data_IF_991715670404
#
_entry.id   IF_991715670404
#
_cell.length_a   1.000
_cell.length_b   1.000
_cell.length_c   1.000
_cell.angle_alpha   90.00
_cell.angle_beta   90.00
_cell.angle_gamma   90.00
#
_symmetry.space_group_name_H-M   'P 1'
#
loop_
_entity.id
_entity.type
_entity.pdbx_description
1 polymer ?
#
# COMPACT_ATOMS: atom_id res chain seq x y z
N UNK A 1 8.58 -1.29 39.32
CA UNK A 1 9.35 -2.74 39.26
C UNK A 1 9.37 -2.85 37.73
N UNK A 2 10.50 -3.39 37.06
CA UNK A 2 9.96 -3.57 35.37
C UNK A 2 9.89 -4.42 35.41
N UNK A 3 8.18 -4.61 34.98
CA UNK A 3 7.61 -6.00 34.47
C UNK A 3 8.13 -6.26 33.18
N UNK A 4 9.01 -7.32 32.52
CA UNK A 4 9.70 -7.44 31.45
C UNK A 4 8.34 -8.26 30.53
N UNK A 5 7.43 -7.76 30.10
CA UNK A 5 6.63 -8.29 28.86
C UNK A 5 7.90 -9.25 27.69
N UNK A 6 7.74 -10.08 27.79
CA UNK A 6 8.67 -11.13 26.63
C UNK A 6 7.41 -11.04 25.31
N UNK A 7 8.07 -10.62 24.39
CA UNK A 7 7.50 -10.59 23.36
C UNK A 7 8.26 -12.02 22.93
N UNK A 8 6.93 -12.86 22.68
CA UNK A 8 7.28 -14.21 22.03
C UNK A 8 7.58 -14.07 20.97
N UNK A 9 9.01 -14.16 20.59
CA UNK A 9 9.40 -14.64 18.92
C UNK A 9 8.02 -15.62 18.60
N UNK A 10 6.64 -15.69 18.07
CA UNK A 10 6.13 -16.50 17.38
C UNK A 10 6.94 -17.02 16.59
N UNK A 11 7.44 -17.96 16.56
CA UNK A 11 8.00 -18.77 15.50
C UNK A 11 6.91 -19.65 15.41
N UNK A 12 6.31 -19.05 14.35
CA UNK A 12 4.93 -19.92 13.33
C UNK A 12 6.12 -21.26 12.85
N UNK A 13 5.03 -21.87 13.19
CA UNK A 13 5.67 -23.60 12.83
C UNK A 13 5.74 -23.83 11.36
N UNK A 14 7.19 -24.09 11.00
CA UNK A 14 7.30 -24.43 9.83
C UNK A 14 5.83 -25.14 9.44
N UNK A 15 5.30 -24.86 8.15
CA UNK A 15 3.89 -25.34 7.04
C UNK A 15 4.02 -24.61 5.96
N UNK A 16 4.66 -23.20 5.50
CA UNK A 16 4.82 -23.10 4.23
C UNK A 16 6.74 -22.83 3.62
N UNK A 17 6.80 -23.93 2.97
CA UNK A 17 8.47 -23.82 2.90
C UNK A 17 8.61 -23.00 1.47
N UNK A 18 9.38 -21.84 1.76
CA UNK A 18 9.56 -20.93 1.31
C UNK A 18 10.56 -21.49 -0.32
N UNK A 19 9.98 -22.16 -0.94
CA UNK A 19 10.84 -22.89 -2.27
C UNK A 19 10.97 -22.06 -3.05
N UNK A 20 12.30 -22.45 -3.78
CA UNK A 20 13.28 -21.15 -4.53
C UNK A 20 12.31 -21.87 -5.99
N UNK A 21 11.19 -21.01 -6.41
CA UNK A 21 10.40 -22.03 -7.38
C UNK A 21 11.29 -22.22 -8.91
N UNK A 22 11.42 -23.03 -9.30
CA UNK A 22 12.59 -22.76 -10.40
C UNK A 22 11.26 -23.45 -11.62
N UNK A 23 11.30 -22.83 -12.87
CA UNK A 23 10.71 -22.90 -13.91
C UNK A 23 10.42 -24.00 -14.20
N UNK A 24 8.90 -24.66 -14.36
CA UNK A 24 8.30 -25.37 -15.28
C UNK A 24 6.73 -24.81 -15.88
N UNK A 25 7.03 -24.57 -17.34
CA UNK A 25 5.60 -23.80 -18.39
C UNK A 25 4.82 -25.32 -18.72
N UNK A 26 3.60 -24.63 -18.77
CA UNK A 26 2.50 -25.81 -19.62
C UNK A 26 0.55 -25.08 -19.30
N UNK A 27 0.85 -25.54 -20.65
CA UNK A 27 -0.11 -24.18 -21.39
C UNK A 27 -1.99 -24.30 -20.80
N UNK A 28 -2.19 -23.16 -21.00
CA UNK A 28 -3.58 -22.61 -21.28
C UNK A 28 -4.57 -24.17 -21.14
N UNK A 29 -5.81 -23.67 -21.03
CA UNK A 29 -7.23 -23.48 -21.68
C UNK A 29 -8.12 -22.73 -21.05
N UNK A 30 -9.29 -21.88 -21.80
CA UNK A 30 -10.48 -20.28 -21.86
C UNK A 30 -11.51 -21.39 -21.05
N UNK A 31 -12.01 -20.28 -19.97
CA UNK A 31 -12.98 -19.91 -20.20
C UNK A 31 -13.40 -17.96 -19.65
N UNK A 32 -14.23 -17.31 -19.38
CA UNK A 32 -15.87 -17.49 -20.11
C UNK A 32 -16.52 -15.82 -19.15
N UNK A 33 -16.84 -14.92 -20.63
CA UNK A 33 -16.53 -13.84 -20.00
C UNK A 33 -18.67 -13.47 -19.70
N UNK A 34 -19.17 -13.00 -18.43
CA UNK A 34 -20.35 -12.48 -18.13
C UNK A 34 -20.27 -10.83 -17.99
N UNK A 35 -20.91 -10.38 -19.07
CA UNK A 35 -21.36 -9.00 -18.93
C UNK A 35 -22.19 -8.66 -18.03
N UNK A 36 -22.32 -7.66 -17.06
CA UNK A 36 -23.43 -7.11 -16.57
C UNK A 36 -23.88 -5.58 -17.73
N UNK A 37 -25.06 -5.56 -17.91
CA UNK A 37 -25.51 -4.75 -18.96
C UNK A 37 -26.39 -3.41 -18.53
N UNK A 38 -25.49 -2.29 -18.50
CA UNK A 38 -25.93 -1.32 -18.25
C UNK A 38 -26.99 -0.43 -18.62
N UNK A 39 -28.35 -1.00 -19.22
CA UNK A 39 -29.47 -0.75 -20.04
C UNK A 39 -30.89 -0.51 -19.32
N UNK A 40 -31.11 -0.78 -18.15
CA UNK A 40 -32.31 -0.51 -17.66
C UNK A 40 -32.68 0.83 -16.69
N UNK A 41 -31.80 1.84 -16.87
CA UNK A 41 -32.48 2.64 -15.72
C UNK A 41 -33.05 3.69 -16.63
N UNK A 42 -34.34 4.67 -17.16
CA UNK A 42 -34.54 5.61 -17.26
C UNK A 42 -34.56 7.09 -16.61
N UNK A 43 -34.27 7.88 -17.09
CA UNK A 43 -33.31 9.54 -16.92
C UNK A 43 -35.22 9.49 -16.08
N UNK A 44 -35.27 10.09 -14.71
CA UNK A 44 -35.72 11.07 -14.23
C UNK A 44 -36.53 10.11 -12.73
N UNK A 45 -36.10 9.16 -12.35
CA UNK A 45 -36.73 8.70 -10.90
C UNK A 45 -36.74 9.49 -9.61
N UNK A 46 -37.59 9.59 -8.85
CA UNK A 46 -38.00 10.34 -7.48
C UNK A 46 -38.05 9.36 -6.35
N UNK A 47 -37.10 8.34 -6.42
CA UNK A 47 -37.24 7.69 -5.30
C UNK A 47 -37.15 8.34 -3.92
N UNK A 48 -36.77 8.22 -3.07
CA UNK A 48 -36.12 8.52 -1.73
C UNK A 48 -34.23 8.82 -1.37
N UNK A 49 -33.95 7.64 -2.53
CA UNK A 49 -32.70 7.75 -2.42
C UNK A 49 -31.63 9.21 -3.23
N UNK A 50 -32.65 9.65 -4.41
CA UNK A 50 -32.22 10.62 -4.70
C UNK A 50 -32.62 12.04 -4.30
N UNK A 51 -33.07 12.21 -2.93
CA UNK A 51 -33.27 13.30 -2.17
C UNK A 51 -32.29 14.63 -1.64
N UNK A 52 -32.11 15.57 -1.24
CA UNK A 52 -30.88 16.72 -0.99
C UNK A 52 -29.66 16.21 -1.09
N UNK A 53 -28.89 16.09 -2.52
CA UNK A 53 -27.67 15.61 -2.20
C UNK A 53 -26.69 16.79 -1.90
N UNK A 54 -25.87 16.23 -0.81
CA UNK A 54 -25.01 17.30 0.23
C UNK A 54 -24.09 18.28 -0.64
N UNK A 55 -23.70 19.14 0.33
CA UNK A 55 -22.55 20.13 -0.53
C UNK A 55 -21.76 19.61 -1.16
N UNK A 56 -21.21 17.98 -0.88
CA UNK A 56 -19.99 17.46 -1.31
C UNK A 56 -20.47 16.66 -2.87
N UNK A 57 -21.87 16.45 -3.42
CA UNK A 57 -22.27 16.44 -4.38
C UNK A 57 -21.91 17.44 -5.36
N UNK A 58 -21.17 18.34 -5.02
CA UNK A 58 -20.92 19.66 -6.08
C UNK A 58 -19.48 18.96 -6.26
N UNK A 59 -18.45 18.12 -5.40
CA UNK A 59 -17.82 17.15 -5.83
C UNK A 59 -18.50 15.95 -6.73
N UNK A 60 -18.45 16.35 -7.89
CA UNK A 60 -19.21 14.86 -8.85
C UNK A 60 -17.64 14.83 -8.95
N UNK A 61 -17.72 12.88 -9.56
CA UNK A 61 -16.78 12.48 -10.20
C UNK A 61 -15.85 12.95 -10.38
N UNK A 62 -14.68 12.83 -9.48
CA UNK A 62 -13.39 14.02 -9.42
C UNK A 62 -12.09 13.33 -10.67
N UNK A 63 -12.72 13.34 -11.78
CA UNK A 63 -12.37 13.37 -12.80
C UNK A 63 -11.66 11.98 -13.11
N UNK A 64 -12.39 11.59 -14.95
CA UNK A 64 -12.36 10.83 -15.49
C UNK A 64 -10.80 11.04 -16.31
N UNK A 65 -10.17 12.23 -16.13
CA UNK A 65 -8.59 11.80 -17.14
C UNK A 65 -7.66 11.35 -16.10
N UNK A 66 -6.69 10.98 -16.20
CA UNK A 66 -5.74 10.12 -15.42
C UNK A 66 -4.45 10.20 -16.30
N UNK A 67 -3.37 11.03 -15.77
CA UNK A 67 -3.11 11.71 -14.22
C UNK A 67 -4.25 12.65 -14.28
N UNK A 68 -4.41 13.24 -12.85
CA UNK A 68 -4.92 14.54 -12.53
C UNK A 68 -3.30 15.55 -12.39
N UNK A 69 -4.41 16.59 -13.09
CA UNK A 69 -3.42 17.80 -12.84
C UNK A 69 -3.99 19.05 -11.95
N UNK A 70 -3.41 19.62 -10.91
CA UNK A 70 -3.95 20.32 -9.45
C UNK A 70 -3.94 21.86 -10.94
N UNK A 71 -4.05 22.99 -10.03
CA UNK A 71 -4.48 24.27 -10.39
C UNK A 71 -2.82 24.72 -9.96
N UNK A 72 -1.88 24.05 -9.63
CA UNK A 72 -0.46 24.72 -9.49
C UNK A 72 0.31 23.72 -10.25
N UNK A 73 0.11 22.76 -11.21
CA UNK A 73 0.55 22.57 -12.16
C UNK A 73 0.98 20.91 -11.95
N UNK A 74 0.75 20.59 -10.34
CA UNK A 74 1.07 19.39 -9.73
C UNK A 74 0.75 18.08 -10.12
N UNK A 75 1.47 16.89 -10.95
CA UNK A 75 0.44 15.90 -10.65
C UNK A 75 0.03 14.77 -10.41
N UNK A 76 -1.02 14.00 -10.24
CA UNK A 76 -1.07 13.14 -9.08
C UNK A 76 -1.92 11.98 -9.94
N UNK A 77 -2.12 10.79 -9.23
CA UNK A 77 -2.67 9.51 -9.18
C UNK A 77 -3.23 9.00 -8.39
N UNK A 78 -4.22 8.41 -8.64
CA UNK A 78 -5.70 7.62 -7.54
C UNK A 78 -5.19 6.34 -7.69
N UNK A 79 -5.68 5.10 -6.81
CA UNK A 79 -5.68 3.66 -7.64
C UNK A 79 -7.09 3.69 -6.96
N UNK A 80 -8.19 3.02 -7.90
CA UNK A 80 -9.41 2.68 -7.56
C UNK A 80 -9.71 2.14 -6.55
N UNK A 81 -10.94 2.24 -5.91
CA UNK A 81 -10.82 1.29 -4.94
C UNK A 81 -11.26 -0.47 -5.64
N UNK A 82 -11.26 -1.39 -4.82
CA UNK A 82 -11.02 -2.66 -5.28
C UNK A 82 -12.52 -3.05 -5.64
N UNK A 83 -12.87 -3.64 -6.57
CA UNK A 83 -13.92 -4.10 -7.14
C UNK A 83 -14.77 -5.33 -5.63
N UNK A 84 -16.34 -4.80 -5.69
CA UNK A 84 -16.57 -5.94 -4.85
C UNK A 84 -16.78 -7.73 -5.71
N UNK A 85 -15.50 -8.55 -5.74
CA UNK A 85 -15.51 -9.31 -6.01
C UNK A 85 -16.43 -10.49 -5.18
N UNK A 86 -17.31 -10.95 -5.27
CA UNK A 86 -18.31 -11.57 -4.17
C UNK A 86 -17.10 -13.04 -4.20
N UNK A 87 -16.06 -13.70 -4.08
CA UNK A 87 -15.17 -14.99 -3.83
C UNK A 87 -14.25 -14.73 -2.80
N UNK A 88 -14.82 -14.91 -1.68
CA UNK A 88 -13.36 -15.26 -0.59
C UNK A 88 -11.93 -15.95 -1.57
N UNK A 89 -11.06 -14.84 -1.74
CA UNK A 89 -9.80 -14.95 -1.66
C UNK A 89 -9.58 -15.07 -0.43
N UNK A 90 -9.13 -16.16 -0.12
CA UNK A 90 -8.60 -16.70 1.25
C UNK A 90 -7.16 -16.89 1.48
N UNK A 91 -6.43 -15.68 1.72
CA UNK A 91 -4.95 -14.99 1.53
C UNK A 91 -4.12 -15.97 2.72
N UNK A 92 -4.91 -17.07 3.15
CA UNK A 92 -3.95 -17.86 4.14
C UNK A 92 -3.44 -17.10 5.74
N UNK A 93 -3.85 -15.31 5.50
CA UNK A 93 -4.01 -15.13 6.89
C UNK A 93 -5.47 -15.09 7.54
N UNK A 94 -5.64 -15.88 8.06
CA UNK A 94 -6.54 -16.48 9.54
C UNK A 94 -7.89 -15.28 9.62
N UNK A 95 -8.67 -15.14 8.94
CA UNK A 95 -9.70 -13.79 8.90
C UNK A 95 -10.97 -14.35 8.28
N UNK A 96 -11.06 -15.83 8.18
CA UNK A 96 -12.09 -16.76 7.43
C UNK A 96 -13.53 -16.06 8.85
N UNK A 97 -14.35 -15.21 8.81
CA UNK A 97 -15.57 -14.35 9.13
C UNK A 97 -16.01 -14.86 10.98
N UNK A 98 -15.87 -13.08 11.00
CA UNK A 98 -16.83 -12.96 11.54
C UNK A 98 -16.90 -11.17 11.79
N UNK A 99 -17.69 -10.63 10.75
CA UNK A 99 -18.42 -8.84 10.85
C UNK A 99 -19.38 -9.18 11.31
N UNK A 100 -19.02 -9.02 13.09
CA UNK A 100 -20.57 -8.30 14.27
C UNK A 100 -19.98 -8.65 15.31
N UNK A 101 -19.63 -7.73 15.70
CA UNK A 101 -19.57 -7.14 17.45
C UNK A 101 -18.82 -8.33 18.39
N UNK A 102 -17.74 -8.14 18.59
CA UNK A 102 -16.93 -8.95 19.73
C UNK A 102 -16.05 -8.19 20.84
N UNK A 103 -16.48 -7.57 21.63
CA UNK A 103 -15.81 -6.56 22.84
C UNK A 103 -14.39 -7.50 23.57
N UNK A 104 -13.51 -6.52 23.12
CA UNK A 104 -12.37 -6.51 24.67
C UNK A 104 -11.43 -7.46 24.28
N UNK A 105 -10.79 -7.39 23.22
CA UNK A 105 -9.82 -7.35 23.34
C UNK A 105 -8.50 -6.53 24.00
N UNK A 106 -7.54 -6.76 24.17
CA UNK A 106 -6.58 -6.01 24.85
C UNK A 106 -5.65 -4.73 24.19
N UNK A 107 -6.11 -3.80 24.46
CA UNK A 107 -5.82 -2.51 23.57
C UNK A 107 -4.81 -1.99 23.95
N UNK A 108 -3.45 -1.41 23.34
CA UNK A 108 -2.47 -0.55 23.63
C UNK A 108 -2.60 0.69 22.89
N UNK A 109 -1.96 1.98 23.63
CA UNK A 109 -1.94 3.07 23.01
C UNK A 109 -1.32 2.85 21.92
N UNK A 110 -1.47 3.69 20.65
CA UNK A 110 -1.23 4.31 19.72
C UNK A 110 0.65 4.49 19.56
N UNK A 111 1.08 5.18 20.67
CA UNK A 111 2.43 4.87 21.01
C UNK A 111 3.18 4.12 21.44
N UNK A 112 2.59 2.61 21.42
CA UNK A 112 2.87 1.40 21.90
C UNK A 112 3.22 0.88 20.64
N UNK A 113 2.87 1.26 19.26
CA UNK A 113 2.81 0.53 17.99
C UNK A 113 4.44 0.08 18.19
N UNK A 114 4.55 -1.18 17.33
CA UNK A 114 5.37 -2.15 17.46
C UNK A 114 6.56 -1.23 16.15
N UNK A 115 8.01 -0.66 16.65
CA UNK A 115 8.79 -0.06 15.71
C UNK A 115 9.71 -1.00 14.82
N UNK A 116 8.99 -1.00 13.58
CA UNK A 116 9.96 -2.36 12.84
C UNK A 116 10.56 -1.45 11.61
N UNK A 117 11.58 -2.05 11.09
CA UNK A 117 12.26 -1.89 10.13
C UNK A 117 13.16 -2.61 9.29
N UNK A 118 12.58 -2.16 8.27
CA UNK A 118 13.55 -3.32 6.95
C UNK A 118 15.04 -3.51 6.58
N UNK A 119 16.28 -1.90 6.89
CA UNK A 119 16.93 -1.55 7.14
C UNK A 119 17.11 -0.48 8.13
N UNK A 120 17.15 -0.17 9.33
CA UNK A 120 17.43 0.52 9.92
C UNK A 120 18.83 1.28 9.30
N UNK A 121 19.51 1.03 8.84
CA UNK A 121 20.52 1.76 8.34
C UNK A 121 20.92 2.38 7.18
N UNK A 122 19.88 2.26 6.66
CA UNK A 122 19.26 2.83 5.78
C UNK A 122 19.10 4.39 5.17
N UNK A 123 19.68 5.09 4.98
CA UNK A 123 19.95 6.94 5.08
C UNK A 123 18.37 7.38 4.71
N UNK A 124 17.16 6.47 3.79
CA UNK A 124 16.14 7.46 3.43
C UNK A 124 15.56 6.24 3.57
N UNK A 125 13.92 7.34 4.02
CA UNK A 125 12.98 6.05 4.99
C UNK A 125 11.75 6.32 4.13
N UNK A 126 10.88 5.75 4.07
CA UNK A 126 9.60 5.05 3.81
C UNK A 126 8.62 4.62 5.10
N UNK A 127 8.17 5.93 5.76
CA UNK A 127 7.41 5.70 6.79
C UNK A 127 6.35 5.78 6.61
N UNK A 128 5.75 4.05 7.23
CA UNK A 128 4.05 3.90 7.46
C UNK A 128 3.46 4.12 8.52
N UNK A 129 2.84 5.28 8.33
CA UNK A 129 2.14 6.02 9.32
C UNK A 129 0.63 5.24 9.55
N UNK A 130 0.57 4.67 10.99
CA UNK A 130 -0.93 4.20 10.85
C UNK A 130 -1.30 4.68 12.09
N UNK A 131 -0.26 5.85 12.62
CA UNK A 131 -1.03 6.40 14.00
C UNK A 131 -1.97 7.75 14.09
N UNK A 132 -1.89 8.44 12.28
CA UNK A 132 -2.51 9.29 12.31
C UNK A 132 -2.07 10.56 12.34
N UNK A 133 -2.44 11.98 11.53
CA UNK A 133 -1.46 12.92 10.82
C UNK A 133 -2.18 13.90 10.80
N UNK A 134 -1.93 15.38 11.10
CA UNK A 134 -2.93 16.83 10.66
C UNK A 134 -1.98 17.19 9.49
N UNK A 135 -2.31 16.57 8.49
CA UNK A 135 -1.40 17.53 6.64
C UNK A 135 -1.86 18.50 6.81
N UNK A 136 -1.07 19.65 7.14
CA UNK A 136 -1.40 20.94 6.64
C UNK A 136 -0.37 21.99 5.99
N UNK A 137 -0.62 22.51 5.17
CA UNK A 137 0.45 23.53 4.53
C UNK A 137 1.01 22.77 3.07
N UNK A 138 0.16 21.67 2.79
CA UNK A 138 0.83 20.85 1.89
C UNK A 138 -0.12 21.16 0.01
N UNK A 139 0.13 20.54 -0.76
CA UNK A 139 -0.59 20.80 -2.21
C UNK A 139 -1.96 20.30 -1.72
N UNK A 140 -2.32 19.18 -0.95
CA UNK A 140 -3.23 18.71 -0.70
C UNK A 140 -4.06 19.59 0.18
N UNK A 141 -3.94 20.31 1.19
CA UNK A 141 -4.57 21.33 1.58
C UNK A 141 -4.59 22.57 0.84
N UNK A 142 -4.22 22.95 -0.17
CA UNK A 142 -4.33 24.13 -1.07
C UNK A 142 -5.31 23.63 -2.19
N UNK A 143 -5.48 22.71 -2.86
CA UNK A 143 -5.90 21.78 -4.40
C UNK A 143 -7.21 21.27 -3.58
N UNK A 144 -7.36 20.74 -2.64
CA UNK A 144 -8.89 19.79 -2.02
C UNK A 144 -9.67 20.18 -1.12
N UNK A 145 -8.98 21.09 0.14
CA UNK A 145 -9.30 21.51 1.69
C UNK A 145 -9.16 23.04 1.63
N UNK A 146 -9.30 23.94 0.74
CA UNK A 146 -9.67 25.22 1.24
C UNK A 146 -8.79 25.83 2.42
N UNK A 147 -7.37 25.09 1.93
CA UNK A 147 -6.48 25.64 2.98
C UNK A 147 -5.99 24.79 4.71
N UNK A 148 -7.05 24.79 5.14
CA UNK A 148 -7.51 24.11 6.38
C UNK A 148 -7.08 22.86 6.47
N UNK A 149 -6.54 22.59 7.59
CA UNK A 149 -5.83 21.31 8.28
C UNK A 149 -6.59 19.99 7.93
N UNK A 150 -6.79 18.75 7.30
CA UNK A 150 -7.15 17.71 7.35
C UNK A 150 -6.44 16.90 8.93
N UNK A 151 -6.97 16.29 9.30
CA UNK A 151 -6.88 15.16 10.62
C UNK A 151 -7.34 14.01 10.40
N UNK A 152 -5.92 13.26 9.85
CA UNK A 152 -5.84 12.11 9.61
C UNK A 152 -6.45 11.02 10.97
N UNK A 153 -7.17 9.73 11.00
CA UNK A 153 -7.44 9.29 12.25
C UNK A 153 -6.29 8.33 12.25
N UNK A 154 -5.70 7.62 13.50
CA UNK A 154 -4.95 6.48 13.03
C UNK A 154 -5.76 4.90 12.51
N UNK A 155 -4.76 4.56 11.71
CA UNK A 155 -5.43 3.15 11.40
C UNK A 155 -6.36 2.20 12.16
N UNK A 156 -7.82 2.40 11.59
CA UNK A 156 -8.85 1.67 12.54
C UNK A 156 -10.06 0.61 11.81
N UNK A 157 -9.89 -0.70 12.81
CA UNK A 157 -10.91 -1.26 12.52
C UNK A 157 -12.18 -1.77 13.45
N UNK A 158 -11.76 -1.25 14.31
CA UNK A 158 -13.46 -1.21 15.13
C UNK A 158 -14.04 -0.05 15.58
N UNK A 159 -13.59 1.03 15.68
CA UNK A 159 -13.91 2.04 15.57
C UNK A 159 -13.18 3.22 16.71
N UNK A 160 -12.22 2.94 17.66
CA UNK A 160 -11.44 3.05 18.63
C UNK A 160 -9.85 3.56 17.94
N UNK A 161 -9.96 5.16 17.10
CA UNK A 161 -9.28 5.68 16.41
C UNK A 161 -7.42 6.20 17.62
N UNK A 162 -7.79 5.84 18.36
CA UNK A 162 -7.13 6.16 20.38
C UNK A 162 -6.23 4.93 20.29
N UNK A 163 -6.69 3.64 20.57
CA UNK A 163 -5.75 2.53 20.55
C UNK A 163 -5.64 1.46 19.71
N UNK A 164 -4.84 0.52 19.52
CA UNK A 164 -4.81 -0.70 18.77
C UNK A 164 -5.05 -2.10 19.38
N UNK A 165 -5.97 -2.18 18.69
CA UNK A 165 -6.40 -4.02 19.61
C UNK A 165 -5.28 -5.04 18.42
N UNK A 166 -5.49 -6.22 19.29
CA UNK A 166 -4.89 -7.17 18.18
C UNK A 166 -4.74 -7.68 16.83
N UNK A 167 -5.89 -7.47 16.34
CA UNK A 167 -6.32 -7.23 14.85
C UNK A 167 -5.77 -6.20 14.16
N UNK A 168 -5.82 -5.57 14.70
CA UNK A 168 -4.82 -4.24 14.09
C UNK A 168 -3.54 -4.10 14.14
N UNK A 169 -2.69 -4.50 15.43
CA UNK A 169 -1.17 -5.07 15.03
C UNK A 169 -0.62 -6.15 14.45
N UNK A 170 -1.57 -6.94 14.76
CA UNK A 170 -0.87 -8.32 13.47
C UNK A 170 -1.51 -7.56 12.32
N UNK A 171 -2.00 -7.05 11.87
CA UNK A 171 -2.05 -6.16 10.33
C UNK A 171 -1.12 -5.11 9.82
N UNK A 172 -0.97 -4.64 11.18
CA UNK A 172 0.06 -3.66 11.14
C UNK A 172 1.73 -3.96 10.54
N UNK A 173 1.76 -5.30 11.11
CA UNK A 173 2.86 -5.88 10.89
C UNK A 173 2.98 -6.90 9.72
N UNK A 174 1.68 -7.54 8.94
CA UNK A 174 1.68 -7.97 7.61
C UNK A 174 1.34 -7.27 6.73
N UNK A 175 0.82 -5.65 6.67
CA UNK A 175 1.42 -4.68 6.19
C UNK A 175 2.61 -4.68 5.68
N UNK A 176 3.41 -4.14 7.07
CA UNK A 176 4.77 -4.07 7.14
C UNK A 176 5.74 -4.76 6.35
N UNK A 177 5.90 -6.07 6.39
CA UNK A 177 6.14 -7.29 5.73
C UNK A 177 6.12 -6.89 4.26
N UNK A 178 4.96 -7.17 3.94
CA UNK A 178 4.69 -6.83 2.35
C UNK A 178 5.52 -6.02 1.39
N UNK A 179 4.92 -4.52 2.04
CA UNK A 179 5.97 -3.71 1.73
C UNK A 179 7.01 -3.33 1.64
N UNK A 180 7.80 -4.28 2.79
CA UNK A 180 9.13 -4.39 2.62
C UNK A 180 9.81 -5.77 1.84
N UNK A 181 9.38 -6.17 1.45
CA UNK A 181 9.08 -6.96 0.43
C UNK A 181 9.55 -6.41 -0.62
N UNK A 182 8.63 -5.55 -1.12
CA UNK A 182 8.56 -4.92 -2.23
C UNK A 182 9.72 -4.04 -2.76
N UNK A 183 9.83 -3.45 -1.11
CA UNK A 183 11.52 -2.45 -1.58
C UNK A 183 12.79 -3.15 -1.16
N UNK A 184 12.85 -4.03 -0.47
CA UNK A 184 14.19 -5.68 -0.26
C UNK A 184 14.63 -4.77 -1.44
N UNK A 185 14.79 -4.12 -2.42
CA UNK A 185 16.08 -4.36 -3.58
C UNK A 185 16.37 -2.92 -3.42
N UNK A 186 15.83 -1.70 -2.57
CA UNK A 186 16.71 -0.66 -2.46
C UNK A 186 17.46 -0.62 -0.85
N UNK A 187 18.00 0.08 -1.05
CA UNK A 187 19.01 1.00 0.12
C UNK A 187 17.81 2.05 0.63
N UNK A 188 16.76 1.60 1.28
CA UNK A 188 15.42 2.35 1.89
C UNK A 188 14.89 1.79 3.16
N UNK A 189 14.84 2.90 4.45
CA UNK A 189 13.73 2.17 5.17
C UNK A 189 12.43 1.90 5.60
N UNK A 190 11.80 0.97 5.47
CA UNK A 190 10.38 0.72 5.66
C UNK A 190 10.00 0.58 6.89
N UNK A 191 9.59 1.60 7.61
CA UNK A 191 9.42 1.41 8.88
C UNK A 191 8.19 2.20 9.53
N UNK A 192 7.86 1.58 10.98
CA UNK A 192 6.82 2.01 11.40
C UNK A 192 7.36 2.80 12.44
N UNK A 193 8.88 3.65 12.85
CA UNK A 193 8.97 4.65 13.73
C UNK A 193 9.01 5.72 13.28
N UNK A 194 8.30 6.67 13.58
CA UNK A 194 7.97 8.10 12.77
C UNK A 194 9.96 8.64 13.00
N UNK A 195 10.35 8.97 11.83
CA UNK A 195 11.43 9.93 11.84
C UNK A 195 11.34 11.26 12.23
N UNK A 196 12.67 11.28 12.53
CA UNK A 196 12.99 13.11 12.91
C UNK A 196 12.25 13.65 11.54
N UNK A 197 11.24 15.25 12.10
CA UNK A 197 10.46 15.65 11.15
C UNK A 197 11.32 16.10 9.53
N UNK A 198 12.72 16.75 9.89
CA UNK A 198 13.30 16.94 8.60
C UNK A 198 13.59 15.98 7.45
N UNK A 199 13.22 14.60 8.22
CA UNK A 199 13.72 14.08 6.73
C UNK A 199 11.96 13.92 5.91
N UNK A 200 11.21 13.79 6.92
CA UNK A 200 9.79 14.17 5.43
C UNK A 200 9.31 15.72 5.17
N UNK A 201 10.36 16.53 5.59
CA UNK A 201 9.84 18.07 5.49
C UNK A 201 11.08 18.43 4.38
N UNK A 202 12.25 18.24 4.42
CA UNK A 202 13.56 18.66 3.57
C UNK A 202 13.60 18.05 2.10
N UNK A 203 12.43 16.97 2.14
CA UNK A 203 12.73 16.58 0.59
C UNK A 203 14.15 15.96 0.25
N UNK A 204 14.04 14.34 -0.31
CA UNK A 204 15.04 13.53 -1.20
C UNK A 204 15.35 12.60 -0.05
N UNK A 205 14.96 12.46 1.75
CA UNK A 205 15.50 12.29 2.56
C UNK A 205 14.28 10.96 3.16
N UNK A 206 12.83 11.29 2.80
CA UNK A 206 11.75 9.94 2.82
C UNK A 206 10.56 10.63 2.66
N UNK A 207 9.57 9.75 2.62
CA UNK A 207 8.29 10.09 2.78
C UNK A 207 7.15 9.44 3.39
N UNK A 208 6.31 9.93 3.68
CA UNK A 208 4.96 9.54 4.65
C UNK A 208 4.29 8.70 4.07
N UNK A 209 4.02 7.35 4.06
CA UNK A 209 2.75 6.73 3.63
C UNK A 209 1.71 6.72 4.88
N UNK A 210 0.46 7.23 4.50
CA UNK A 210 -0.49 7.44 5.72
C UNK A 210 -1.61 6.62 5.98
N UNK A 211 -1.50 5.51 6.72
CA UNK A 211 -2.48 4.74 6.34
C UNK A 211 -3.98 5.34 7.47
N UNK A 212 -4.66 5.49 6.95
CA UNK A 212 -5.90 6.09 7.78
C UNK A 212 -6.86 6.33 6.59
N UNK A 213 -8.26 6.80 7.31
CA UNK A 213 -9.91 6.76 6.71
C UNK A 213 -9.76 8.09 5.88
N UNK A 214 -10.45 8.08 5.03
CA UNK A 214 -10.70 8.96 4.10
C UNK A 214 -11.38 10.65 4.74
N UNK A 215 -11.96 10.04 6.16
CA UNK A 215 -13.19 10.78 6.97
C UNK A 215 -11.82 12.09 7.28
N UNK A 216 -11.93 12.90 7.51
CA UNK A 216 -11.21 14.15 8.38
C UNK A 216 -12.13 14.29 9.79
N UNK A 217 -11.48 13.36 10.93
CA UNK A 217 -11.97 13.01 11.97
C UNK A 217 -12.46 13.89 12.82
N UNK A 218 -14.04 14.26 13.38
CA UNK A 218 -14.17 15.14 14.33
C UNK A 218 -13.72 14.74 15.80
N UNK A 219 -13.37 13.89 16.11
CA UNK A 219 -12.89 13.54 17.34
C UNK A 219 -10.93 14.41 17.48
N UNK A 220 -10.32 14.49 16.24
CA UNK A 220 -9.43 14.85 16.21
C UNK A 220 -9.63 16.49 15.50
N UNK A 221 -10.68 17.01 15.41
CA UNK A 221 -10.97 18.71 15.23
C UNK A 221 -11.62 18.78 14.24
N UNK A 222 -12.18 17.40 13.27
CA UNK A 222 -11.88 17.79 11.88
C UNK A 222 -13.90 17.72 12.00
N UNK A 223 -14.00 17.76 10.31
CA UNK A 223 -15.25 17.74 9.80
C UNK A 223 -16.54 16.60 10.18
N UNK A 224 -15.87 15.40 9.99
CA UNK A 224 -17.00 14.09 9.99
C UNK A 224 -16.89 14.44 8.59
N UNK A 225 -17.13 14.90 7.43
CA UNK A 225 -17.09 14.65 5.84
C UNK A 225 -15.75 13.91 5.14
N UNK A 226 -15.83 12.83 4.33
CA UNK A 226 -14.61 12.69 3.34
C UNK A 226 -14.10 14.05 2.85
N UNK A 227 -12.64 13.75 2.65
CA UNK A 227 -12.61 14.81 2.58
C UNK A 227 -11.50 14.26 0.85
N UNK A 228 -11.59 13.32 0.48
CA UNK A 228 -10.98 12.66 -0.68
C UNK A 228 -12.13 11.78 -1.70
N UNK A 229 -11.95 11.99 -2.72
CA UNK A 229 -13.08 10.70 -3.94
C UNK A 229 -12.54 9.79 -3.08
N UNK A 230 -13.49 8.53 -4.31
CA UNK A 230 -13.73 7.34 -4.15
C UNK A 230 -12.19 6.45 -4.24
N UNK A 231 -11.27 6.23 -3.97
CA UNK A 231 -10.05 5.61 -4.13
C UNK A 231 -9.52 4.85 -3.23
N UNK A 232 -9.13 3.89 -3.32
CA UNK A 232 -8.22 3.15 -2.22
C UNK A 232 -6.85 3.51 -1.66
N UNK A 233 -6.24 4.57 -2.57
CA UNK A 233 -5.20 5.66 -1.90
C UNK A 233 -4.97 6.59 -3.47
N UNK A 234 -3.80 7.59 -2.77
CA UNK A 234 -3.63 8.87 -4.00
C UNK A 234 -2.24 9.45 -3.60
N UNK A 235 -1.69 9.86 -4.37
CA UNK A 235 -0.23 10.56 -4.13
C UNK A 235 -0.01 11.28 -5.64
N UNK A 236 0.46 12.24 -4.79
CA UNK A 236 1.54 13.09 -5.95
C UNK A 236 2.66 12.64 -6.39
N UNK A 237 2.62 12.78 -7.47
CA UNK A 237 4.06 12.47 -8.44
C UNK A 237 5.46 13.04 -7.60
N UNK A 238 6.29 12.32 -7.16
CA UNK A 238 7.65 12.70 -7.29
C UNK A 238 7.92 13.42 -5.91
N UNK A 239 6.62 13.38 -4.72
CA UNK A 239 6.91 14.50 -3.80
C UNK A 239 8.31 13.73 -2.98
N UNK A 240 8.34 12.15 -2.76
CA UNK A 240 10.11 12.20 -1.57
C UNK A 240 11.13 12.82 -2.31
N UNK A 241 11.10 13.69 -3.68
CA UNK A 241 12.31 14.57 -3.81
C UNK A 241 12.12 16.01 -3.30
N UNK A 242 10.84 16.34 -2.97
CA UNK A 242 10.25 17.64 -2.58
C UNK A 242 10.25 18.01 -1.35
N UNK A 243 10.37 19.46 -0.83
CA UNK A 243 10.45 19.58 0.58
C UNK A 243 8.44 19.94 1.11
N UNK A 244 8.93 19.66 2.49
CA UNK A 244 7.23 19.71 2.98
C UNK A 244 7.13 18.00 3.03
N UNK A 245 6.12 17.81 4.27
CA UNK A 245 5.47 16.37 4.42
C UNK A 245 4.26 16.38 3.69
N UNK A 246 4.88 15.94 2.31
CA UNK A 246 3.58 15.93 1.52
C UNK A 246 3.23 14.12 1.29
N UNK A 247 2.16 13.54 2.50
CA UNK A 247 1.96 12.28 2.33
C UNK A 247 1.56 11.73 1.10
N UNK A 248 1.46 10.30 0.60
CA UNK A 248 1.19 9.42 -0.48
C UNK A 248 -0.43 8.70 0.79
N UNK A 249 -1.28 8.63 0.34
CA UNK A 249 -2.85 8.79 1.49
C UNK A 249 -3.17 6.98 0.90
N UNK A 250 -3.20 5.95 1.68
CA UNK A 250 -3.55 4.82 2.18
C UNK A 250 -5.05 5.01 2.40
N UNK A 251 -6.26 4.45 1.97
CA UNK A 251 -7.70 4.39 2.23
C UNK A 251 -7.94 3.29 3.10
N UNK A 252 -7.84 2.94 4.36
CA UNK A 252 -7.69 1.23 4.46
C UNK A 252 -9.55 1.53 4.70
N UNK A 253 -10.13 1.81 4.95
CA UNK A 253 -11.95 2.41 4.80
C UNK A 253 -12.24 1.81 3.43
N UNK A 254 -11.56 2.33 2.31
CA UNK A 254 -11.66 1.56 1.16
C UNK A 254 -11.35 0.04 0.56
N UNK A 255 -10.21 0.06 1.45
CA UNK A 255 -9.47 -1.14 0.85
C UNK A 255 -10.11 -2.40 1.99
N UNK A 256 -11.04 -2.15 3.19
CA UNK A 256 -11.93 -3.05 3.43
C UNK A 256 -10.76 -3.33 4.81
N UNK A 257 -10.06 -3.03 5.31
CA UNK A 257 -9.08 -3.27 6.18
C UNK A 257 -7.87 -4.57 5.96
N UNK A 258 -8.12 -4.82 4.48
CA UNK A 258 -7.14 -5.82 3.85
C UNK A 258 -5.24 -5.61 4.10
N UNK A 259 -5.00 -6.49 4.85
CA UNK A 259 -3.81 -6.22 4.79
C UNK A 259 -2.86 -6.16 3.29
N UNK A 260 -3.41 -7.34 2.64
CA UNK A 260 -3.42 -7.38 1.11
C UNK A 260 -3.68 -6.50 0.26
N UNK A 261 -4.90 -5.71 0.57
CA UNK A 261 -4.73 -4.75 -0.32
C UNK A 261 -4.42 -3.27 -0.08
N UNK A 262 -4.18 -2.76 1.77
CA UNK A 262 -2.87 -1.97 1.87
C UNK A 262 -2.06 -1.61 1.54
N UNK A 263 -1.17 -3.12 1.47
CA UNK A 263 0.01 -2.99 1.04
C UNK A 263 0.42 -2.72 -0.34
N UNK A 264 -0.40 -3.46 -1.23
CA UNK A 264 -0.37 -3.41 -2.74
C UNK A 264 -0.80 -1.54 -2.56
N UNK A 265 -1.86 -0.48 -2.36
CA UNK A 265 -1.66 0.36 -2.38
C UNK A 265 -0.88 1.22 -1.82
N UNK A 266 -0.06 0.45 -0.64
CA UNK A 266 1.09 1.11 0.08
C UNK A 266 2.55 1.61 -1.18
N UNK A 267 2.38 0.14 -1.78
CA UNK A 267 3.87 0.30 -2.41
C UNK A 267 2.79 1.04 -3.89
N UNK A 268 2.15 0.97 -4.15
CA UNK A 268 1.73 1.94 -5.67
C UNK A 268 2.19 3.27 -5.30
N UNK A 269 1.40 4.12 -3.93
CA UNK A 269 1.13 5.14 -3.97
C UNK A 269 2.71 5.77 -3.36
N UNK A 270 3.58 4.69 -2.81
CA UNK A 270 5.27 5.33 -2.54
C UNK A 270 5.37 5.13 -4.19
N UNK A 271 5.54 4.49 -4.78
CA UNK A 271 5.93 4.33 -6.26
C UNK A 271 5.55 5.67 -7.15
N UNK A 272 4.91 6.16 -7.07
CA UNK A 272 4.13 7.30 -7.81
C UNK A 272 5.29 8.64 -7.08
N UNK A 273 4.99 8.15 -5.52
CA UNK A 273 5.97 9.71 -4.46
C UNK A 273 7.75 9.34 -5.31
N UNK A 274 8.34 8.17 -5.87
CA UNK A 274 9.52 8.00 -6.47
C UNK A 274 9.46 8.37 -7.87
N UNK A 275 8.36 8.73 -8.40
CA UNK A 275 8.12 9.46 -9.72
C UNK A 275 7.50 8.46 -10.56
N UNK A 276 7.21 7.11 -10.63
CA UNK A 276 6.44 6.45 -11.59
C UNK A 276 5.15 6.82 -11.98
N UNK A 277 4.58 6.08 -13.02
CA UNK A 277 3.05 6.68 -13.77
C UNK A 277 2.59 4.88 -13.48
N UNK A 278 1.44 5.12 -14.41
CA UNK A 278 0.48 3.67 -13.94
C UNK A 278 0.71 2.72 -15.39
N UNK A 279 0.74 1.86 -14.74
CA UNK A 279 0.88 0.40 -15.40
C UNK A 279 0.06 0.33 -16.22
N UNK A 280 -0.39 0.49 -17.39
CA UNK A 280 -2.17 0.25 -18.45
C UNK A 280 -2.08 -0.61 -19.49
N UNK A 281 -2.93 -0.86 -20.41
CA UNK A 281 -2.75 -1.54 -21.57
C UNK A 281 -3.45 -0.51 -22.45
N UNK A 282 -3.14 -0.38 -23.82
CA UNK A 282 -3.76 0.19 -25.21
C UNK A 282 -4.99 -0.40 -25.35
N UNK A 283 -5.81 0.90 -25.49
CA UNK A 283 -7.21 0.51 -25.21
C UNK A 283 -7.73 1.45 -24.79
N UNK A 284 -6.87 1.92 -23.54
CA UNK A 284 -7.63 2.94 -22.48
C UNK A 284 -8.00 2.47 -21.07
N UNK A 285 -7.31 1.71 -20.54
CA UNK A 285 -7.16 0.99 -19.18
C UNK A 285 -6.14 1.29 -18.88
N UNK A 286 -6.28 2.00 -17.77
CA UNK A 286 -5.33 2.75 -17.07
C UNK A 286 -4.44 1.88 -16.27
N UNK A 287 -5.12 0.78 -15.22
CA UNK A 287 -4.34 0.17 -14.77
C UNK A 287 -4.54 -1.33 -14.94
N UNK A 288 -3.70 -1.77 -15.27
CA UNK A 288 -3.24 -3.16 -15.41
C UNK A 288 -3.75 -4.13 -14.48
N UNK A 289 -4.97 -4.88 -14.34
CA UNK A 289 -5.08 -6.14 -13.52
C UNK A 289 -4.69 -7.38 -13.39
N UNK A 290 -3.03 -7.54 -14.12
CA UNK A 290 -2.61 -8.78 -14.56
C UNK A 290 -2.67 -10.01 -15.27
N UNK A 291 -2.11 -10.88 -15.43
CA UNK A 291 -2.74 -12.16 -15.90
C UNK A 291 -2.65 -13.20 -15.20
N UNK A 292 -2.93 -14.42 -15.63
CA UNK A 292 -2.62 -15.79 -15.00
C UNK A 292 -3.34 -16.03 -13.57
N UNK A 293 -3.27 -17.38 -13.49
CA UNK A 293 -3.97 -17.79 -12.55
C UNK A 293 -3.59 -18.67 -11.24
N UNK A 294 -3.84 -19.02 -10.35
CA UNK A 294 -3.46 -19.48 -9.02
C UNK A 294 -2.06 -18.80 -8.79
N UNK A 295 -1.38 -19.43 -7.75
CA UNK A 295 -0.08 -19.45 -7.09
C UNK A 295 0.81 -18.21 -8.50
N UNK A 296 1.05 -18.51 -9.48
CA UNK A 296 1.66 -17.75 -10.73
C UNK A 296 0.24 -16.41 -11.10
N UNK A 297 -0.33 -16.25 -10.37
CA UNK A 297 -1.11 -15.27 -10.92
C UNK A 297 -0.10 -13.91 -10.90
N UNK A 298 0.84 -13.03 -11.55
CA UNK A 298 1.55 -11.77 -11.92
C UNK A 298 0.30 -10.41 -12.11
N UNK A 299 0.52 -9.45 -11.44
CA UNK A 299 -0.09 -8.29 -12.03
C UNK A 299 1.37 -6.69 -11.44
N UNK A 300 1.62 -6.18 -12.29
CA UNK A 300 2.42 -4.48 -12.08
C UNK A 300 1.98 -4.24 -10.47
N UNK A 301 3.22 -3.69 -9.68
CA UNK A 301 2.49 -3.03 -8.28
C UNK A 301 1.85 -1.49 -9.05
N UNK A 302 2.38 -1.18 -9.88
CA UNK A 302 1.83 0.44 -10.89
C UNK A 302 0.64 -0.09 -11.33
N UNK A 303 0.03 -1.30 -11.19
CA UNK A 303 -0.97 -1.60 -12.61
C UNK A 303 -2.39 -1.68 -11.01
N UNK A 304 -3.09 -2.98 -11.19
CA UNK A 304 -3.94 -3.13 -9.98
C UNK A 304 -3.49 -4.70 -9.53
N UNK A 305 -2.74 -4.71 -8.30
CA UNK A 305 -2.08 -5.75 -7.82
C UNK A 305 -3.51 -6.77 -6.94
N UNK A 306 -4.52 -6.02 -6.60
CA UNK A 306 -5.29 -6.23 -5.07
C UNK A 306 -5.59 -8.46 -5.41
N UNK A 307 -5.68 -8.62 -6.61
CA UNK A 307 -6.14 -10.16 -6.95
C UNK A 307 -4.92 -10.44 -7.27
N UNK A 308 -3.67 -11.06 -6.82
CA UNK A 308 -2.68 -11.20 -7.74
C UNK A 308 -1.95 -11.74 -6.44
N UNK A 309 -1.22 -12.97 -6.32
CA UNK A 309 -0.42 -13.70 -4.93
C UNK A 309 0.93 -13.00 -5.41
N UNK A 310 1.23 -12.66 -6.98
CA UNK A 310 2.62 -12.13 -7.59
C UNK A 310 2.13 -10.60 -7.72
N UNK A 311 2.70 -9.89 -7.22
CA UNK A 311 2.92 -8.07 -7.37
C UNK A 311 4.12 -8.12 -7.45
N UNK A 312 4.62 -7.23 -8.77
CA UNK A 312 6.10 -6.65 -8.78
C UNK A 312 6.26 -5.58 -9.75
N UNK A 313 7.50 -4.84 -9.32
CA UNK A 313 8.15 -3.57 -10.45
C UNK A 313 8.13 -3.60 -11.72
N UNK A 314 7.69 -3.00 -12.63
CA UNK A 314 7.56 -3.52 -14.08
C UNK A 314 8.62 -3.00 -15.08
N UNK A 315 8.71 -2.86 -16.25
CA UNK A 315 8.70 -2.44 -17.34
C UNK A 315 8.05 -2.21 -18.69
N UNK A 316 7.03 -2.22 -18.56
CA UNK A 316 5.85 -2.55 -19.46
C UNK A 316 6.02 -3.86 -20.40
N UNK A 317 6.37 -5.39 -19.18
CA UNK A 317 6.51 -6.16 -20.48
C UNK A 317 5.31 -7.32 -20.74
N UNK A 318 4.62 -6.59 -20.30
CA UNK A 318 3.37 -7.24 -20.19
C UNK A 318 2.69 -7.11 -21.45
N UNK A 319 1.50 -8.09 -22.17
CA UNK A 319 1.23 -7.80 -23.29
C UNK A 319 0.30 -6.66 -23.30
N UNK A 320 0.02 -5.83 -24.28
CA UNK A 320 -0.53 -4.23 -24.95
C UNK A 320 -0.26 -3.08 -23.90
N UNK A 321 0.94 -3.53 -22.82
CA UNK A 321 0.96 -2.59 -22.06
C UNK A 321 1.33 -1.04 -22.80
N UNK A 322 0.65 0.25 -22.21
CA UNK A 322 0.94 1.74 -22.87
C UNK A 322 1.77 2.54 -22.15
N UNK A 323 2.15 2.16 -20.67
CA UNK A 323 3.82 2.34 -20.51
C UNK A 323 4.93 1.29 -20.53
N UNK A 324 6.08 1.83 -21.13
CA UNK A 324 7.01 1.50 -21.15
C UNK A 324 8.10 1.18 -20.37
N UNK A 325 8.06 2.36 -19.05
CA UNK A 325 8.45 2.28 -17.85
C UNK A 325 9.29 1.74 -17.07
N UNK A 326 10.59 2.10 -17.27
CA UNK A 326 11.48 1.26 -16.47
C UNK A 326 11.19 1.29 -14.60
N UNK A 327 10.25 1.10 -13.95
CA UNK A 327 10.14 1.46 -12.86
C UNK A 327 10.98 1.35 -11.73
N UNK A 328 12.38 0.51 -12.11
CA UNK A 328 13.46 0.03 -11.13
C UNK A 328 14.91 1.17 -11.24
N UNK A 329 14.59 1.06 -12.91
CA UNK A 329 15.72 2.78 -13.23
C UNK A 329 14.83 3.60 -12.89
N UNK A 330 13.52 4.03 -12.98
CA UNK A 330 13.11 5.26 -12.52
C UNK A 330 13.51 5.20 -11.01
N UNK A 331 12.93 4.76 -9.88
CA UNK A 331 13.28 4.45 -8.44
C UNK A 331 14.75 4.48 -8.23
N UNK A 332 15.71 4.23 -8.84
CA UNK A 332 16.60 4.45 -8.78
C UNK A 332 17.52 5.53 -8.62
N UNK A 333 16.95 6.49 -9.62
CA UNK A 333 17.33 7.67 -9.77
C UNK A 333 17.04 8.84 -8.00
N UNK A 334 16.18 7.99 -7.33
CA UNK A 334 15.90 8.44 -6.08
C UNK A 334 16.23 7.74 -4.44
N UNK A 335 16.26 6.47 -4.99
CA UNK A 335 16.39 5.53 -3.99
C UNK A 335 17.34 4.47 -4.37
N UNK A 336 18.78 4.45 -4.29
CA UNK A 336 19.53 3.51 -4.87
C UNK A 336 19.44 1.88 -4.33
N UNK A 337 19.53 0.88 -5.15
CA UNK A 337 19.91 -0.07 -4.65
C UNK A 337 20.41 -0.96 -3.68
N UNK A 338 20.24 -1.45 -2.69
CA UNK A 338 20.98 -2.31 -1.87
C UNK A 338 22.43 -3.07 -1.89
N UNK A 339 23.14 -3.55 -1.57
CA UNK A 339 24.07 -4.25 -1.77
C UNK A 339 24.04 -5.88 -1.40
N UNK A 340 24.07 -6.80 -2.47
CA UNK A 340 23.51 -8.08 -1.66
C UNK A 340 25.14 -8.72 -0.12
N UNK A 341 24.24 -9.76 0.23
CA UNK A 341 24.92 -9.70 1.14
C UNK A 341 25.77 -11.11 0.89
N UNK A 342 25.54 -11.32 -0.51
CA UNK A 342 26.46 -12.97 -1.22
C UNK A 342 27.25 -12.15 -2.66
N UNK A 343 28.66 -12.60 -2.83
CA UNK A 343 28.38 -11.92 -3.75
C UNK A 343 28.28 -12.99 -5.17
N UNK A 344 28.01 -12.18 -6.24
CA UNK A 344 27.85 -12.78 -7.52
C UNK A 344 28.77 -13.87 -8.41
N UNK A 345 29.56 -14.22 -8.17
CA UNK A 345 30.57 -15.28 -8.70
C UNK A 345 31.26 -16.47 -7.36
N UNK A 346 31.51 -17.10 -8.00
CA UNK A 346 31.97 -18.10 -7.05
C UNK A 346 33.26 -18.05 -5.91
N UNK A 347 33.92 -16.97 -6.58
CA UNK A 347 35.07 -16.78 -5.74
C UNK A 347 34.75 -15.27 -4.52
N UNK A 348 33.44 -14.95 -4.95
CA UNK A 348 32.98 -13.68 -3.52
C UNK A 348 31.81 -14.15 -2.58
N UNK A 349 30.76 -15.65 -3.31
CA UNK A 349 29.72 -15.95 -2.41
C UNK A 349 30.13 -16.96 -1.30
N UNK A 350 29.42 -16.06 -0.03
CA UNK A 350 29.32 -16.63 1.09
C UNK A 350 29.38 -18.33 0.89
N UNK A 351 30.13 -19.21 1.43
CA UNK A 351 30.22 -20.35 1.93
C UNK A 351 29.06 -20.90 3.05
N UNK A 352 28.35 -21.98 1.95
CA UNK A 352 27.44 -22.69 3.59
C UNK A 352 27.94 -23.58 3.94
N UNK A 353 28.32 -23.87 5.31
CA UNK A 353 29.10 -24.04 6.17
C UNK A 353 27.74 -24.76 7.03
N UNK A 354 28.36 -26.32 7.48
CA UNK A 354 27.42 -27.32 8.45
C UNK A 354 27.37 -26.56 9.86
N UNK A 355 26.55 -26.53 10.11
CA UNK A 355 26.46 -26.51 12.11
C UNK A 355 26.28 -28.36 12.05
N UNK A 356 27.20 -28.90 12.97
CA UNK A 356 27.25 -29.98 13.97
C UNK A 356 26.88 -31.28 13.23
N UNK A 357 27.10 -31.18 11.70
CA UNK A 357 26.85 -32.15 10.71
C UNK A 357 25.73 -32.66 10.50
N UNK A 358 24.21 -32.25 10.73
CA UNK A 358 22.85 -32.27 10.59
C UNK A 358 22.42 -31.34 9.84
N UNK A 359 22.97 -30.25 9.93
CA UNK A 359 22.00 -28.52 9.04
C UNK A 359 22.94 -27.66 8.53
N UNK A 360 22.52 -27.57 7.40
CA UNK A 360 23.13 -25.88 6.77
C UNK A 360 22.32 -24.84 6.80
N UNK A 361 22.21 -23.63 7.59
CA UNK A 361 21.98 -22.37 7.32
C UNK A 361 22.60 -21.17 7.24
N UNK A 362 22.16 -20.78 6.11
CA UNK A 362 22.57 -19.10 5.84
C UNK A 362 21.51 -17.69 5.74
N UNK A 363 21.51 -16.68 6.04
CA UNK A 363 20.66 -16.35 5.57
C UNK A 363 21.30 -14.36 5.05
N UNK A 364 20.59 -13.90 4.12
CA UNK A 364 20.52 -12.50 4.00
C UNK A 364 19.64 -12.28 2.83
N UNK A 365 20.36 -11.29 2.02
CA UNK A 365 19.54 -10.79 0.43
C UNK A 365 20.52 -11.13 -0.42
N UNK A 366 19.58 -11.41 -1.67
CA UNK A 366 20.82 -11.24 -3.12
C UNK A 366 19.42 -10.46 -4.25
N UNK A 367 20.11 -9.97 -4.90
CA UNK A 367 19.29 -9.48 -5.85
C UNK A 367 19.88 -8.99 -6.99
#
# INVERSE_FOLDING_TARGET
MKSAYRFLRRYRLLAEPLEPRVLLASDLDSLGSLQCNLADHPVGCSCAACGSAPPWAAVGDRDTTDPIIDADGNVLYWDPIPAEVGEDFDDGGSAGGDILGGAGGETVPLSEIPLLHSDASAAKKIFLDFTGHTVSGTSWNNTYYDRQPIHAPAFDLDGDIFTFNTIELDRIFDIWERVSEDFAPFNVDVTTEEPEASVLTQGGQGIRALITSTVDDTRLGGTGDHWFGTAGGVAYVGTFSTSGDVPAWIFENHLQGSAKKIAEATSHEVGHTLGLNHDGQTGGVNYYEGHGTGDTGWAPIMGTAYYKPVSQWSRGEYTNANNPEDDLDRMTRVISYRTDDFGNDASSATPLVASDGASISTQGLIE
#
